data_IF_872955706295
#
_entry.id   IF_872955706295
#
_cell.length_a   1.000
_cell.length_b   1.000
_cell.length_c   1.000
_cell.angle_alpha   90.00
_cell.angle_beta   90.00
_cell.angle_gamma   90.00
#
_symmetry.space_group_name_H-M   'P 1'
#
loop_
_entity.id
_entity.type
_entity.pdbx_description
1 polymer ?
#
# COMPACT_ATOMS: atom_id res chain seq x y z
N UNK A 1 3.78 -11.72 15.28
CA UNK A 1 4.37 -10.66 14.92
C UNK A 1 5.73 -11.13 14.75
N UNK A 2 6.74 -10.68 13.46
CA UNK A 2 7.61 -10.36 12.87
C UNK A 2 8.15 -8.71 13.05
N UNK A 3 9.09 -8.40 13.84
CA UNK A 3 9.67 -7.14 14.21
C UNK A 3 11.15 -7.34 13.25
N UNK A 4 11.24 -6.53 12.21
CA UNK A 4 12.57 -6.05 11.76
C UNK A 4 13.55 -5.08 12.79
N UNK A 5 14.44 -5.66 13.29
CA UNK A 5 15.66 -4.41 14.04
C UNK A 5 16.74 -3.93 13.33
N UNK A 6 15.95 -2.62 13.10
CA UNK A 6 17.17 -1.47 12.34
C UNK A 6 18.19 -1.19 13.32
N UNK A 7 19.51 -0.97 13.04
CA UNK A 7 20.23 -0.43 13.81
C UNK A 7 20.50 1.34 13.80
N UNK A 8 21.54 1.88 14.05
CA UNK A 8 21.28 3.39 14.48
C UNK A 8 20.95 4.13 13.05
N UNK A 9 20.67 5.30 13.08
CA UNK A 9 20.61 6.07 11.96
C UNK A 9 21.68 6.67 11.20
N UNK A 10 21.85 6.30 10.14
CA UNK A 10 23.06 7.04 9.60
C UNK A 10 23.46 8.52 9.63
N UNK A 11 24.30 9.02 9.93
CA UNK A 11 25.02 10.61 10.22
C UNK A 11 25.15 11.17 8.56
N UNK A 12 25.30 12.52 8.33
CA UNK A 12 25.92 13.17 7.50
C UNK A 12 25.19 12.92 6.15
N UNK A 13 26.02 12.58 5.12
CA UNK A 13 25.66 12.23 3.84
C UNK A 13 24.69 11.30 3.59
N UNK A 14 24.72 10.45 4.64
CA UNK A 14 23.86 8.82 4.35
C UNK A 14 22.63 8.86 5.09
N UNK A 15 22.21 9.95 5.56
CA UNK A 15 21.21 10.16 6.28
C UNK A 15 19.79 9.78 5.39
N UNK A 16 19.88 9.50 4.42
CA UNK A 16 18.64 9.19 3.85
C UNK A 16 18.64 7.73 3.04
N UNK A 17 19.77 7.05 3.72
CA UNK A 17 19.73 5.51 3.51
C UNK A 17 19.41 4.80 4.44
N UNK A 18 18.76 4.15 4.46
CA UNK A 18 18.14 3.31 5.88
C UNK A 18 19.09 2.76 5.98
N UNK A 19 18.76 2.71 7.59
CA UNK A 19 19.54 2.13 8.95
C UNK A 19 19.98 0.13 8.58
N UNK A 20 21.21 -0.37 8.71
CA UNK A 20 21.52 -1.46 8.60
C UNK A 20 20.49 -2.26 9.02
N UNK A 21 19.75 -3.22 8.55
CA UNK A 21 19.10 -4.56 9.25
C UNK A 21 19.38 -5.67 10.29
N UNK A 22 19.50 -5.22 11.51
CA UNK A 22 20.47 -5.54 12.58
C UNK A 22 19.96 -7.35 12.57
N UNK A 23 18.63 -7.99 12.37
CA UNK A 23 17.86 -9.21 12.65
C UNK A 23 16.29 -8.98 12.56
N UNK A 24 15.81 -9.93 12.69
CA UNK A 24 14.91 -9.94 13.04
C UNK A 24 14.39 -11.09 13.93
N UNK A 25 12.68 -10.67 15.14
CA UNK A 25 12.65 -10.71 16.05
C UNK A 25 11.24 -11.89 15.43
N UNK A 26 10.55 -13.11 15.79
CA UNK A 26 9.42 -13.82 15.46
C UNK A 26 8.66 -14.55 16.79
N UNK A 27 7.62 -13.63 17.00
CA UNK A 27 6.96 -13.68 17.98
C UNK A 27 6.01 -14.25 18.18
N UNK A 28 4.66 -15.53 18.57
CA UNK A 28 3.70 -16.11 18.35
C UNK A 28 2.67 -15.28 19.12
N UNK A 29 2.53 -14.40 18.57
CA UNK A 29 1.25 -13.41 19.78
C UNK A 29 -0.22 -14.32 19.89
N UNK A 30 -0.60 -14.86 19.24
CA UNK A 30 -1.88 -15.63 19.07
C UNK A 30 -2.08 -16.85 17.73
N UNK A 31 -3.11 -18.09 18.56
CA UNK A 31 -3.38 -18.78 17.28
C UNK A 31 -2.22 -19.56 17.13
N UNK A 32 -2.17 -20.53 16.07
CA UNK A 32 -1.13 -21.17 15.54
C UNK A 32 -0.53 -20.84 14.04
N UNK A 33 0.21 -20.02 14.14
CA UNK A 33 0.67 -19.42 12.79
C UNK A 33 1.05 -20.40 11.76
N UNK A 34 1.40 -20.36 10.77
CA UNK A 34 2.23 -21.50 9.48
C UNK A 34 3.49 -21.07 9.63
N UNK A 35 4.40 -21.10 10.29
CA UNK A 35 5.99 -20.71 10.57
C UNK A 35 6.37 -20.48 8.64
N UNK A 36 6.03 -21.25 7.41
CA UNK A 36 6.28 -20.72 6.73
C UNK A 36 5.76 -19.49 5.61
N UNK A 37 4.73 -19.36 5.87
CA UNK A 37 3.99 -17.74 5.83
C UNK A 37 4.41 -16.58 6.44
N UNK A 38 5.48 -16.52 7.37
CA UNK A 38 5.83 -15.26 8.23
C UNK A 38 6.89 -14.46 7.36
N UNK A 39 6.25 -14.06 6.59
CA UNK A 39 6.81 -12.58 6.01
C UNK A 39 6.85 -11.35 6.56
N UNK A 40 7.47 -10.09 6.05
CA UNK A 40 7.05 -8.66 5.88
C UNK A 40 7.00 -8.58 5.03
N UNK A 41 7.24 -9.34 3.44
CA UNK A 41 7.98 -8.97 2.30
C UNK A 41 6.61 -8.77 1.47
N UNK A 42 5.37 -8.96 2.02
CA UNK A 42 3.71 -8.53 1.67
C UNK A 42 3.89 -6.94 1.75
N UNK A 43 3.70 -6.68 2.82
CA UNK A 43 3.08 -5.15 3.51
C UNK A 43 4.37 -4.11 3.39
N UNK A 44 6.10 -4.56 2.68
CA UNK A 44 6.95 -4.02 2.68
C UNK A 44 6.75 -3.67 1.05
N UNK A 45 6.04 -4.36 0.26
CA UNK A 45 6.00 -4.22 -1.26
C UNK A 45 4.72 -3.30 -1.11
N UNK A 46 3.88 -3.28 -0.58
CA UNK A 46 2.81 -2.87 -0.34
C UNK A 46 2.60 -1.08 -0.15
N UNK A 47 3.72 -1.13 0.89
CA UNK A 47 4.15 0.62 1.35
C UNK A 47 4.86 0.61 0.48
N UNK A 48 6.22 -0.03 -0.76
CA UNK A 48 6.86 0.99 -1.57
C UNK A 48 5.51 1.23 -2.69
N UNK A 49 4.69 0.48 -3.18
CA UNK A 49 3.44 0.36 -3.75
C UNK A 49 3.16 2.28 -3.90
N UNK A 50 2.74 2.06 -2.46
CA UNK A 50 1.75 3.38 -1.58
C UNK A 50 2.50 4.38 -2.31
N UNK A 51 4.14 4.15 -1.90
CA UNK A 51 4.33 6.02 -1.58
C UNK A 51 4.86 5.71 -3.09
N UNK A 52 4.96 5.02 -4.14
CA UNK A 52 5.44 5.16 -5.54
C UNK A 52 4.40 6.21 -6.27
N UNK A 53 3.37 5.24 -6.00
CA UNK A 53 2.19 5.85 -7.19
C UNK A 53 1.21 7.16 -5.73
N UNK A 54 1.14 6.96 -4.83
CA UNK A 54 1.24 8.50 -4.49
C UNK A 54 1.90 9.27 -3.79
N UNK A 55 1.98 10.77 -4.41
CA UNK A 55 2.76 11.81 -3.80
C UNK A 55 2.92 12.07 -2.72
N UNK A 56 1.30 12.43 -1.74
CA UNK A 56 1.05 12.44 -0.52
C UNK A 56 2.07 11.52 0.93
N UNK A 57 3.04 10.12 0.11
CA UNK A 57 3.67 9.59 1.51
C UNK A 57 5.29 9.89 0.43
N UNK A 58 5.19 10.42 0.24
CA UNK A 58 6.77 11.04 -0.27
C UNK A 58 7.52 12.18 0.56
N UNK A 59 8.18 12.28 0.66
CA UNK A 59 9.58 12.78 1.29
C UNK A 59 9.52 14.33 0.76
N UNK A 60 9.68 14.89 1.08
CA UNK A 60 10.39 16.89 0.86
C UNK A 60 9.64 16.95 -0.20
N UNK A 61 8.31 17.00 -0.40
CA UNK A 61 7.12 17.85 -1.46
C UNK A 61 6.15 18.13 -1.64
N UNK A 62 6.08 19.05 -1.96
CA UNK A 62 4.70 19.89 -1.67
C UNK A 62 3.47 19.61 -1.72
N UNK A 63 3.63 18.58 -2.62
CA UNK A 63 1.84 17.41 -2.21
C UNK A 63 1.52 16.85 -1.04
N UNK A 64 1.56 17.78 -0.01
CA UNK A 64 1.05 16.74 1.28
C UNK A 64 -0.79 17.54 1.41
N UNK A 65 -1.16 16.38 2.24
CA UNK A 65 -2.66 16.88 2.50
C UNK A 65 -2.51 18.09 3.91
N UNK A 66 -3.29 19.10 3.80
CA UNK A 66 -3.25 20.01 5.23
C UNK A 66 -4.43 19.45 5.69
N UNK A 67 -5.46 18.96 5.54
CA UNK A 67 -6.31 17.85 6.39
C UNK A 67 -6.67 16.10 6.14
N UNK A 68 -6.89 15.73 7.81
CA UNK A 68 -6.80 14.42 7.33
C UNK A 68 -7.61 13.85 6.62
N UNK A 69 -8.70 14.29 6.17
CA UNK A 69 -9.91 13.81 5.16
C UNK A 69 -9.21 13.64 3.82
N UNK A 70 -8.47 15.05 3.56
CA UNK A 70 -8.40 14.84 2.14
C UNK A 70 -6.56 13.45 1.68
N UNK A 71 -6.57 13.02 3.09
CA UNK A 71 -5.84 11.78 2.84
C UNK A 71 -5.98 10.59 2.86
N UNK A 72 -7.22 10.81 3.45
CA UNK A 72 -8.14 9.41 3.46
C UNK A 72 -8.92 9.48 2.12
N UNK A 73 -9.44 10.75 1.78
CA UNK A 73 -9.65 10.92 -0.16
C UNK A 73 -8.61 10.07 -1.54
N UNK A 74 -7.07 10.43 -1.27
CA UNK A 74 -6.54 9.85 -1.59
C UNK A 74 -6.03 8.58 -1.57
N UNK A 75 -6.05 7.76 -0.08
CA UNK A 75 -5.65 6.63 0.15
C UNK A 75 -6.71 5.75 -0.77
N UNK A 76 -8.34 6.15 -0.22
CA UNK A 76 -9.18 5.38 -0.91
C UNK A 76 -8.99 5.20 -2.45
N UNK A 77 -8.76 6.61 -2.97
CA UNK A 77 -8.75 6.57 -4.76
C UNK A 77 -7.66 5.71 -5.26
N UNK A 78 -6.42 5.62 -4.64
CA UNK A 78 -5.17 5.02 -4.47
C UNK A 78 -6.05 3.14 -4.97
N UNK A 79 -6.18 2.51 -3.84
CA UNK A 79 -6.89 1.53 -3.57
C UNK A 79 -7.91 1.24 -4.45
N UNK A 80 -8.99 2.22 -4.85
CA UNK A 80 -9.80 2.09 -5.82
C UNK A 80 -9.40 1.59 -7.20
N UNK A 81 -8.17 2.59 -7.82
CA UNK A 81 -7.34 2.47 -8.97
C UNK A 81 -6.60 1.08 -8.55
N UNK A 82 -5.81 0.88 -7.79
CA UNK A 82 -5.18 -0.31 -7.88
C UNK A 82 -5.71 -1.92 -7.93
N UNK A 83 -7.15 -2.08 -7.12
CA UNK A 83 -7.68 -3.06 -6.78
C UNK A 83 -8.17 -3.33 -8.05
N UNK A 84 -9.09 -2.70 -8.93
CA UNK A 84 -10.04 -2.79 -9.44
C UNK A 84 -9.64 -2.66 -11.47
N UNK A 85 -8.78 -1.53 -11.41
CA UNK A 85 -8.28 -1.14 -12.74
C UNK A 85 -6.88 -1.73 -12.76
N UNK A 86 -6.11 -1.43 -12.29
CA UNK A 86 -4.53 -1.21 -12.48
C UNK A 86 -4.19 -3.17 -12.98
N UNK A 87 -4.06 -3.84 -13.78
CA UNK A 87 -3.71 -4.78 -14.04
C UNK A 87 -2.24 -5.27 -13.32
N UNK A 88 -1.88 -6.08 -12.48
CA UNK A 88 -0.77 -6.53 -11.92
C UNK A 88 -0.11 -8.00 -12.49
N UNK A 89 1.29 -7.30 -12.88
CA UNK A 89 2.19 -8.09 -14.25
C UNK A 89 2.21 -9.70 -13.58
N UNK A 90 2.39 -9.58 -12.44
CA UNK A 90 1.98 -11.47 -11.76
C UNK A 90 0.88 -12.14 -12.28
N UNK A 91 0.40 -11.11 -11.51
CA UNK A 91 -1.45 -11.98 -11.56
C UNK A 91 -2.01 -11.95 -12.69
N UNK A 92 -1.42 -11.24 -13.68
CA UNK A 92 -2.12 -10.66 -15.54
C UNK A 92 -3.27 -10.34 -15.19
N UNK A 93 -4.13 -9.85 -13.87
CA UNK A 93 -5.42 -10.01 -14.24
C UNK A 93 -5.17 -8.42 -12.66
N UNK A 94 -6.58 -7.75 -12.72
CA UNK A 94 -6.69 -7.31 -11.25
C UNK A 94 -6.74 -7.92 -10.08
N UNK A 95 -5.83 -7.65 -8.95
CA UNK A 95 -6.33 -7.80 -7.87
C UNK A 95 -7.76 -7.98 -6.93
N UNK A 96 -8.80 -7.33 -7.56
CA UNK A 96 -9.74 -7.36 -7.01
C UNK A 96 -10.58 -9.04 -7.98
N UNK A 97 -10.20 -8.95 -9.34
CA UNK A 97 -11.05 -9.98 -9.81
C UNK A 97 -9.69 -11.64 -9.32
N UNK A 98 -9.07 -10.98 -8.97
CA UNK A 98 -7.77 -12.33 -8.01
C UNK A 98 -8.74 -13.14 -7.01
N UNK A 99 -9.10 -11.79 -6.64
CA UNK A 99 -9.70 -11.76 -4.41
C UNK A 99 -10.87 -12.25 -5.19
N UNK A 100 -12.08 -12.70 -6.57
CA UNK A 100 -13.65 -12.83 -6.88
C UNK A 100 -14.20 -11.72 -6.13
N UNK A 101 -13.91 -10.26 -6.19
CA UNK A 101 -14.38 -9.03 -5.85
C UNK A 101 -15.65 -8.71 -6.73
N UNK A 102 -14.63 -8.91 -8.31
CA UNK A 102 -15.41 -8.51 -9.17
C UNK A 102 -15.38 -9.49 -10.20
N UNK A 103 -16.35 -9.48 -11.46
CA UNK A 103 -15.35 -10.47 -12.56
C UNK A 103 -15.47 -9.54 -13.78
N UNK A 104 -15.45 -8.68 -14.09
CA UNK A 104 -14.28 -7.75 -15.06
C UNK A 104 -13.25 -6.93 -14.33
N UNK A 105 -12.44 -6.27 -15.26
CA UNK A 105 -11.61 -5.28 -14.79
C UNK A 105 -12.46 -4.00 -15.11
N UNK A 106 -12.41 -3.24 -14.03
CA UNK A 106 -13.06 -1.53 -13.90
C UNK A 106 -12.37 -0.68 -14.98
N UNK A 107 -12.99 -0.01 -15.41
CA UNK A 107 -12.69 1.35 -16.38
C UNK A 107 -12.55 2.76 -15.23
N UNK A 108 -11.58 3.83 -15.79
CA UNK A 108 -11.56 4.86 -15.00
C UNK A 108 -12.89 5.62 -14.90
N UNK A 109 -13.65 5.42 -16.24
CA UNK A 109 -14.85 5.85 -16.29
C UNK A 109 -15.83 5.27 -15.22
N UNK A 110 -16.22 4.11 -15.08
CA UNK A 110 -17.12 3.34 -13.91
C UNK A 110 -16.77 4.03 -12.23
N UNK A 111 -15.42 4.59 -12.28
CA UNK A 111 -15.24 5.11 -10.78
C UNK A 111 -16.13 6.16 -10.98
N UNK A 112 -15.64 7.32 -11.55
CA UNK A 112 -16.27 8.74 -11.57
C UNK A 112 -18.05 8.71 -12.10
N UNK A 113 -18.61 7.89 -12.78
CA UNK A 113 -20.01 7.13 -12.87
C UNK A 113 -20.67 7.13 -11.29
N UNK A 114 -19.97 6.35 -10.17
CA UNK A 114 -19.85 6.37 -8.83
C UNK A 114 -20.48 7.35 -8.21
N UNK A 115 -19.88 8.86 -8.42
CA UNK A 115 -19.94 9.75 -8.39
C UNK A 115 -21.70 10.48 -8.60
N UNK A 116 -21.79 10.50 -10.06
CA UNK A 116 -23.29 11.01 -10.38
C UNK A 116 -24.46 9.84 -10.10
N UNK A 117 -24.15 8.61 -9.51
CA UNK A 117 -25.45 7.87 -8.91
C UNK A 117 -25.53 8.32 -7.61
N UNK A 118 -24.72 8.99 -6.74
CA UNK A 118 -24.51 9.59 -5.10
C UNK A 118 -25.68 10.95 -5.57
N UNK A 119 -25.29 11.82 -6.48
CA UNK A 119 -26.31 12.96 -6.52
C UNK A 119 -27.31 12.53 -6.67
N UNK A 120 -28.26 11.92 -7.78
CA UNK A 120 -29.26 11.10 -7.89
C UNK A 120 -29.98 11.00 -6.84
N UNK A 121 -29.61 10.59 -5.81
CA UNK A 121 -30.21 10.30 -4.43
C UNK A 121 -30.08 10.82 -3.38
#
# INVERSE_FOLDING_TARGET
MLVRLYGQENAGEARYSPPKCMGCLCEKLMGKPKNEAISTSMVECQNLTMRMNMRRFTRLTNAFSKKIENLGAEVALHFMYYNFVGIHQTLRISPAMAAGVTTHLWEIFEIIDLLEKKQSN
#
